data_IF_232494112058
#
_entry.id   IF_232494112058
#
_cell.length_a   1.000
_cell.length_b   1.000
_cell.length_c   1.000
_cell.angle_alpha   90.00
_cell.angle_beta   90.00
_cell.angle_gamma   90.00
#
_symmetry.space_group_name_H-M   'P 1'
#
loop_
_entity.id
_entity.type
_entity.pdbx_description
1 polymer ?
#
# COMPACT_ATOMS: atom_id res chain seq x y z
N UNK A 1 -2.43 -59.22 7.50
CA UNK A 1 -3.69 -59.99 7.97
C UNK A 1 -4.39 -58.74 7.51
N UNK A 2 -5.54 -58.80 6.69
CA UNK A 2 -5.91 -57.54 6.47
C UNK A 2 -7.78 -57.56 7.66
N UNK A 3 -7.83 -56.64 7.92
CA UNK A 3 -9.24 -56.41 8.85
C UNK A 3 -10.43 -57.35 8.68
N UNK A 4 -10.63 -57.46 7.26
CA UNK A 4 -11.56 -58.17 7.20
C UNK A 4 -10.96 -59.69 6.82
N UNK A 5 -10.19 -60.26 7.27
CA UNK A 5 -9.71 -61.73 7.81
C UNK A 5 -9.73 -61.61 9.03
N UNK A 6 -9.85 -60.84 9.77
CA UNK A 6 -9.70 -60.76 11.33
C UNK A 6 -11.37 -60.56 11.69
N UNK A 7 -12.19 -60.22 11.17
CA UNK A 7 -13.84 -60.18 11.43
C UNK A 7 -14.15 -61.36 11.03
N UNK A 8 -13.86 -62.20 10.27
CA UNK A 8 -14.26 -63.32 9.21
C UNK A 8 -13.44 -64.28 10.40
N UNK A 9 -12.51 -64.40 11.01
CA UNK A 9 -12.16 -65.34 11.82
C UNK A 9 -13.13 -65.38 13.09
N UNK A 10 -13.37 -64.12 13.83
CA UNK A 10 -14.18 -64.16 15.06
C UNK A 10 -15.87 -64.43 15.10
N UNK A 11 -15.82 -63.96 13.80
CA UNK A 11 -17.42 -64.82 13.27
C UNK A 11 -17.52 -66.29 13.30
N UNK A 12 -16.81 -66.95 12.71
CA UNK A 12 -16.79 -68.33 12.62
C UNK A 12 -16.34 -68.68 14.02
N UNK A 13 -15.90 -68.18 14.91
CA UNK A 13 -15.41 -68.84 16.04
C UNK A 13 -16.58 -68.72 17.07
N UNK A 14 -17.65 -67.70 17.25
CA UNK A 14 -18.53 -67.77 17.71
C UNK A 14 -19.64 -68.68 16.85
N UNK A 15 -19.83 -68.74 16.30
CA UNK A 15 -20.29 -69.89 15.73
C UNK A 15 -20.23 -71.25 15.87
N UNK A 16 -19.12 -71.08 15.78
CA UNK A 16 -18.16 -73.03 16.10
C UNK A 16 -18.44 -73.37 17.82
N UNK A 17 -18.44 -72.12 18.84
CA UNK A 17 -18.74 -72.20 20.04
C UNK A 17 -20.22 -72.49 20.15
N UNK A 18 -21.11 -72.15 19.69
CA UNK A 18 -22.69 -72.16 19.71
C UNK A 18 -23.27 -73.53 19.58
N UNK A 19 -22.40 -74.20 18.37
CA UNK A 19 -22.82 -75.53 17.88
C UNK A 19 -22.00 -77.01 18.62
N UNK A 20 -21.72 -76.60 19.57
CA UNK A 20 -20.44 -77.75 20.10
C UNK A 20 -21.40 -78.02 21.60
N UNK A 21 -22.20 -77.45 22.46
CA UNK A 21 -22.45 -77.76 23.28
C UNK A 21 -24.01 -77.80 23.83
N UNK A 22 -24.43 -79.67 24.01
CA UNK A 22 -25.80 -80.54 23.58
C UNK A 22 -26.46 -79.57 25.03
N UNK A 23 -27.47 -78.92 24.97
CA UNK A 23 -28.32 -78.09 26.59
C UNK A 23 -29.60 -78.74 26.52
N UNK A 24 -29.90 -79.08 28.19
CA UNK A 24 -31.01 -79.56 28.81
C UNK A 24 -31.90 -78.72 28.34
N UNK A 25 -33.45 -78.95 28.32
CA UNK A 25 -34.49 -77.97 27.66
C UNK A 25 -35.04 -76.94 28.67
N UNK A 26 -34.68 -76.56 29.84
CA UNK A 26 -34.77 -76.01 31.09
C UNK A 26 -34.12 -74.22 31.16
N UNK A 27 -33.46 -74.35 30.33
CA UNK A 27 -32.44 -73.31 30.13
C UNK A 27 -32.20 -72.37 29.06
N UNK A 28 -33.40 -73.45 28.11
CA UNK A 28 -33.02 -72.18 26.82
C UNK A 28 -33.96 -70.98 26.25
N UNK A 29 -34.44 -70.98 27.11
CA UNK A 29 -35.63 -69.07 27.11
C UNK A 29 -34.63 -68.41 27.11
N UNK A 30 -33.79 -68.41 28.49
CA UNK A 30 -32.62 -66.91 29.06
C UNK A 30 -31.64 -66.72 28.00
N UNK A 31 -31.17 -68.06 26.76
CA UNK A 31 -29.87 -68.41 26.23
C UNK A 31 -30.61 -67.90 25.19
N UNK A 32 -31.65 -67.96 24.88
CA UNK A 32 -32.00 -67.47 22.80
C UNK A 32 -32.53 -66.53 22.92
N UNK A 33 -32.75 -65.84 24.17
CA UNK A 33 -33.01 -64.40 24.14
C UNK A 33 -31.51 -63.89 24.18
N UNK A 34 -30.65 -64.08 25.23
CA UNK A 34 -29.04 -64.02 24.74
C UNK A 34 -28.75 -63.86 23.83
N UNK A 35 -28.73 -65.15 23.07
CA UNK A 35 -28.41 -65.03 21.84
C UNK A 35 -28.70 -63.86 20.29
N UNK A 36 -29.68 -64.20 20.77
CA UNK A 36 -30.91 -63.10 20.17
C UNK A 36 -30.30 -61.51 19.60
N UNK A 37 -30.02 -61.10 21.51
CA UNK A 37 -29.42 -59.68 21.67
C UNK A 37 -28.02 -59.88 21.13
N UNK A 38 -27.06 -61.06 21.61
CA UNK A 38 -25.89 -61.20 20.63
C UNK A 38 -25.87 -60.88 19.65
N UNK A 39 -26.77 -61.33 18.58
CA UNK A 39 -27.02 -61.50 17.46
C UNK A 39 -27.21 -60.47 16.78
N UNK A 40 -28.44 -59.30 17.07
CA UNK A 40 -28.64 -58.26 17.36
C UNK A 40 -27.51 -57.06 17.44
N UNK A 41 -26.90 -57.11 18.35
CA UNK A 41 -25.58 -56.65 18.46
C UNK A 41 -24.45 -56.48 17.69
N UNK A 42 -24.23 -58.01 16.95
CA UNK A 42 -23.48 -58.63 15.84
C UNK A 42 -23.82 -57.92 14.74
N UNK A 43 -25.28 -57.52 14.47
CA UNK A 43 -24.98 -57.16 13.33
C UNK A 43 -25.02 -55.80 13.06
N UNK A 44 -25.78 -54.80 14.51
CA UNK A 44 -25.64 -53.52 14.16
C UNK A 44 -23.79 -52.96 14.42
N UNK A 45 -22.73 -53.69 15.09
CA UNK A 45 -21.65 -53.82 14.76
C UNK A 45 -21.01 -53.96 13.64
N UNK A 46 -21.53 -54.80 13.01
CA UNK A 46 -21.32 -55.11 11.37
C UNK A 46 -21.52 -54.16 10.53
N UNK A 47 -22.86 -53.77 10.52
CA UNK A 47 -23.06 -52.06 9.91
C UNK A 47 -22.07 -51.23 10.30
N UNK A 48 -21.70 -51.03 11.18
CA UNK A 48 -21.05 -49.53 12.02
C UNK A 48 -19.55 -50.16 11.34
N UNK A 49 -19.21 -51.15 11.31
CA UNK A 49 -17.73 -51.56 10.60
C UNK A 49 -17.93 -50.98 9.56
N UNK A 50 -19.28 -51.56 8.54
CA UNK A 50 -19.38 -51.05 7.18
C UNK A 50 -19.51 -49.79 6.79
N UNK A 51 -19.64 -48.85 7.96
CA UNK A 51 -20.02 -47.29 7.60
C UNK A 51 -18.46 -46.99 7.77
N UNK A 52 -17.91 -47.31 8.76
CA UNK A 52 -16.55 -46.81 9.39
C UNK A 52 -15.72 -47.48 8.00
N UNK A 53 -15.59 -48.14 7.82
CA UNK A 53 -14.90 -48.64 6.29
C UNK A 53 -15.01 -47.94 4.87
N UNK A 54 -16.48 -47.54 4.73
CA UNK A 54 -16.67 -46.75 4.00
C UNK A 54 -16.06 -45.00 4.05
N UNK A 55 -15.94 -44.52 5.11
CA UNK A 55 -15.52 -43.57 5.53
C UNK A 55 -14.05 -43.54 5.94
N UNK A 56 -13.55 -44.40 5.94
CA UNK A 56 -11.87 -44.66 5.71
C UNK A 56 -11.50 -44.24 4.13
N UNK A 57 -12.45 -44.95 3.21
CA UNK A 57 -11.89 -44.74 1.79
C UNK A 57 -12.28 -43.50 1.36
N UNK A 58 -13.13 -43.15 1.67
CA UNK A 58 -13.48 -41.84 1.73
C UNK A 58 -12.52 -40.74 2.23
N UNK A 59 -12.02 -40.75 3.26
CA UNK A 59 -10.68 -40.29 3.52
C UNK A 59 -9.64 -39.97 2.94
N UNK A 60 -9.05 -41.59 2.44
CA UNK A 60 -8.64 -41.29 1.80
C UNK A 60 -7.99 -41.17 0.25
N UNK A 61 -9.23 -41.28 -0.03
CA UNK A 61 -9.91 -40.65 -1.54
C UNK A 61 -9.36 -38.70 -1.08
N UNK A 62 -9.30 -38.51 -0.47
CA UNK A 62 -9.75 -36.85 -0.07
C UNK A 62 -7.90 -36.38 0.22
N UNK A 63 -7.49 -37.62 1.05
CA UNK A 63 -6.04 -37.44 1.80
C UNK A 63 -5.04 -37.86 0.18
N UNK A 64 -5.62 -38.32 -0.99
CA UNK A 64 -4.72 -38.57 -2.13
C UNK A 64 -4.60 -37.18 -2.86
N UNK A 65 -6.03 -36.63 -2.90
CA UNK A 65 -6.48 -35.58 -3.58
C UNK A 65 -5.70 -34.71 -3.07
N UNK A 66 -5.69 -34.06 -1.49
CA UNK A 66 -4.98 -32.94 -1.08
C UNK A 66 -3.65 -33.22 -1.09
N UNK A 67 -2.98 -34.31 -1.30
CA UNK A 67 -1.81 -34.58 -1.72
C UNK A 67 -0.70 -34.01 -2.89
N UNK A 68 -1.71 -34.27 -3.76
CA UNK A 68 -1.96 -33.85 -4.74
C UNK A 68 -2.24 -32.36 -5.10
N UNK A 69 -2.97 -31.88 -5.02
CA UNK A 69 -2.93 -30.29 -4.46
C UNK A 69 -1.84 -29.51 -3.96
N UNK A 70 -1.17 -30.53 -3.01
CA UNK A 70 0.04 -29.61 -2.68
C UNK A 70 1.27 -29.17 -3.12
N UNK A 71 1.33 -30.84 -3.40
CA UNK A 71 2.33 -31.21 -4.78
C UNK A 71 2.55 -29.96 -6.41
N UNK A 72 1.25 -29.65 -6.53
CA UNK A 72 1.05 -28.64 -7.69
C UNK A 72 1.61 -27.27 -6.70
N UNK A 73 0.89 -27.06 -5.68
CA UNK A 73 0.98 -25.55 -5.01
C UNK A 73 2.67 -25.54 -4.99
N UNK A 74 3.29 -27.03 -4.05
CA UNK A 74 4.79 -26.24 -3.99
C UNK A 74 5.51 -26.31 -5.46
N UNK A 75 5.14 -27.08 -6.52
CA UNK A 75 5.81 -26.87 -8.30
C UNK A 75 5.79 -25.63 -8.46
N UNK A 76 4.19 -24.87 -8.01
CA UNK A 76 3.49 -23.31 -8.87
C UNK A 76 4.42 -22.05 -7.75
N UNK A 77 4.98 -22.28 -6.24
CA UNK A 77 6.00 -21.78 -5.44
C UNK A 77 7.14 -22.03 -5.95
N UNK A 78 7.74 -22.89 -6.28
CA UNK A 78 9.15 -23.07 -7.05
C UNK A 78 9.31 -22.41 -8.22
N UNK A 79 8.49 -22.43 -8.94
CA UNK A 79 8.39 -21.57 -10.28
C UNK A 79 8.76 -20.20 -9.65
N UNK A 80 7.73 -19.57 -8.97
CA UNK A 80 7.21 -18.14 -8.99
C UNK A 80 9.08 -17.62 -8.33
N UNK A 81 9.26 -18.65 -7.12
CA UNK A 81 10.62 -17.99 -6.69
C UNK A 81 11.69 -18.55 -7.57
N UNK A 82 11.91 -19.00 -8.28
CA UNK A 82 12.44 -18.97 -9.76
C UNK A 82 12.79 -17.61 -10.62
N UNK A 83 11.53 -16.99 -10.44
CA UNK A 83 10.84 -16.25 -11.66
C UNK A 83 10.97 -14.75 -10.28
N UNK A 84 10.51 -15.15 -9.64
CA UNK A 84 11.65 -13.82 -8.35
C UNK A 84 12.79 -13.37 -8.41
N UNK A 85 13.33 -14.77 -8.21
CA UNK A 85 15.01 -14.23 -8.33
C UNK A 85 15.31 -14.00 -9.66
N UNK A 86 14.43 -14.15 -10.87
CA UNK A 86 15.39 -14.05 -11.59
C UNK A 86 15.22 -11.94 -12.09
N UNK A 87 13.90 -11.96 -11.89
CA UNK A 87 13.68 -10.20 -11.68
C UNK A 87 14.07 -9.55 -10.78
N UNK A 88 14.52 -10.45 -9.31
CA UNK A 88 15.34 -9.65 -8.63
C UNK A 88 16.75 -9.46 -8.97
N UNK A 89 17.48 -10.23 -10.11
CA UNK A 89 19.09 -10.32 -10.53
C UNK A 89 18.55 -9.12 -11.40
N UNK A 90 17.55 -9.20 -12.46
CA UNK A 90 17.49 -8.11 -13.55
C UNK A 90 17.77 -6.72 -12.70
N UNK A 91 16.43 -6.55 -11.64
CA UNK A 91 16.93 -5.49 -10.77
C UNK A 91 17.51 -4.75 -10.60
N UNK A 92 18.70 -5.56 -9.54
CA UNK A 92 20.01 -5.66 -9.48
C UNK A 92 20.89 -5.41 -10.40
N UNK A 93 20.80 -5.23 -11.52
CA UNK A 93 21.56 -5.31 -13.02
C UNK A 93 21.41 -3.94 -13.25
N UNK A 94 20.01 -3.60 -13.54
CA UNK A 94 19.64 -2.57 -13.88
C UNK A 94 19.80 -1.03 -12.94
N UNK A 95 19.87 -1.28 -11.70
CA UNK A 95 20.49 -0.45 -10.50
C UNK A 95 21.98 -0.03 -10.56
N UNK A 96 22.48 -1.37 -11.08
CA UNK A 96 24.01 -1.11 -10.80
C UNK A 96 24.70 -0.68 -12.53
N UNK A 97 23.60 -0.57 -13.49
CA UNK A 97 23.51 0.20 -14.75
C UNK A 97 23.22 1.47 -14.51
N UNK A 98 22.05 1.88 -13.70
CA UNK A 98 21.80 3.25 -13.17
C UNK A 98 22.61 4.09 -12.43
N UNK A 99 23.19 3.25 -11.61
CA UNK A 99 24.42 4.06 -10.96
C UNK A 99 25.70 4.42 -11.76
N UNK A 100 25.95 3.10 -12.82
CA UNK A 100 26.73 3.95 -13.71
C UNK A 100 26.75 4.97 -14.40
N UNK A 101 25.45 5.03 -15.02
CA UNK A 101 24.79 6.21 -15.84
C UNK A 101 24.73 7.46 -15.09
N UNK A 102 24.25 7.44 -13.79
CA UNK A 102 24.77 8.73 -12.73
C UNK A 102 25.93 8.88 -12.76
N UNK A 103 26.75 8.06 -12.59
CA UNK A 103 28.14 8.48 -12.38
C UNK A 103 29.30 9.23 -13.61
N UNK A 104 28.44 8.60 -14.63
CA UNK A 104 28.83 9.50 -16.00
C UNK A 104 28.16 10.70 -16.33
N UNK A 105 26.72 10.65 -15.99
CA UNK A 105 26.10 11.81 -16.37
C UNK A 105 26.91 13.38 -15.14
N UNK A 106 27.53 12.92 -13.97
CA UNK A 106 27.75 13.28 -12.85
C UNK A 106 28.94 13.96 -13.09
N UNK A 107 30.17 13.41 -13.74
CA UNK A 107 31.22 13.72 -14.01
C UNK A 107 31.21 14.65 -15.43
N UNK A 108 30.43 14.02 -16.27
CA UNK A 108 29.95 15.05 -17.38
C UNK A 108 29.27 16.51 -16.87
N UNK A 109 28.47 16.35 -15.90
CA UNK A 109 27.81 17.89 -15.27
C UNK A 109 28.89 18.31 -14.64
N UNK A 110 29.92 17.76 -13.71
CA UNK A 110 30.83 18.51 -12.86
C UNK A 110 31.79 19.21 -14.00
N UNK A 111 31.88 18.47 -15.10
CA UNK A 111 33.02 19.20 -16.08
C UNK A 111 32.09 20.62 -17.01
N UNK A 112 30.97 20.74 -16.80
CA UNK A 112 30.19 21.30 -17.45
C UNK A 112 30.37 22.43 -16.65
N UNK A 113 29.78 21.89 -15.38
CA UNK A 113 29.50 23.18 -14.53
C UNK A 113 30.67 24.14 -14.06
N UNK A 114 32.26 22.79 -14.12
CA UNK A 114 33.72 23.57 -13.78
C UNK A 114 34.14 24.61 -14.87
N UNK A 115 33.26 24.32 -16.07
CA UNK A 115 33.62 25.37 -17.33
C UNK A 115 32.71 26.67 -17.61
N UNK A 116 31.35 26.72 -16.54
CA UNK A 116 30.54 27.47 -16.94
C UNK A 116 30.35 28.38 -15.83
N UNK A 117 30.54 28.08 -14.19
CA UNK A 117 30.21 28.71 -12.94
C UNK A 117 28.47 28.85 -13.04
N UNK A 118 27.42 28.47 -13.77
CA UNK A 118 26.29 28.75 -14.15
C UNK A 118 25.25 28.17 -12.79
N UNK A 119 24.19 28.85 -12.63
CA UNK A 119 23.02 28.26 -11.69
C UNK A 119 22.47 27.08 -12.01
N UNK A 120 22.15 26.69 -10.98
CA UNK A 120 20.93 24.96 -11.52
C UNK A 120 20.01 25.85 -12.36
N UNK A 121 19.55 24.87 -13.71
CA UNK A 121 18.61 25.36 -14.04
C UNK A 121 18.96 26.31 -15.13
N UNK A 122 18.66 26.13 -17.05
CA UNK A 122 18.80 26.18 -17.84
C UNK A 122 17.13 26.39 -18.80
N UNK A 123 16.11 26.41 -18.37
CA UNK A 123 14.88 26.54 -18.59
C UNK A 123 14.73 27.54 -19.51
N UNK A 124 14.39 27.49 -21.00
CA UNK A 124 13.35 28.23 -21.97
C UNK A 124 12.66 28.65 -21.12
N UNK A 125 12.08 30.19 -21.29
CA UNK A 125 10.99 30.14 -20.26
C UNK A 125 11.79 31.15 -19.03
N UNK A 126 10.30 32.05 -18.49
CA UNK A 126 10.48 32.77 -17.30
C UNK A 126 11.30 32.13 -16.36
N UNK A 127 11.94 32.43 -15.76
CA UNK A 127 12.23 31.59 -13.93
C UNK A 127 12.02 32.48 -13.04
N UNK A 128 12.55 32.12 -11.73
CA UNK A 128 12.16 32.78 -10.52
C UNK A 128 13.91 32.45 -10.12
N UNK A 129 14.30 33.25 -9.69
CA UNK A 129 15.69 33.46 -8.97
C UNK A 129 15.84 33.02 -7.57
N UNK A 130 16.42 31.90 -7.09
CA UNK A 130 16.85 31.59 -5.89
C UNK A 130 18.50 31.27 -5.60
N UNK A 131 18.54 32.13 -4.27
CA UNK A 131 20.18 31.93 -3.49
C UNK A 131 20.03 31.53 -2.36
N UNK A 132 20.41 30.49 -1.68
CA UNK A 132 20.83 29.62 -0.64
C UNK A 132 22.05 29.91 0.16
N UNK A 133 21.99 30.00 1.34
CA UNK A 133 23.23 29.69 1.90
C UNK A 133 23.35 28.83 3.34
N UNK A 134 24.08 28.12 3.58
CA UNK A 134 23.78 27.32 4.84
C UNK A 134 25.26 27.11 5.27
N UNK A 135 25.82 26.60 6.43
CA UNK A 135 26.60 25.97 7.11
C UNK A 135 26.72 24.27 7.27
N UNK A 136 27.30 23.11 6.75
CA UNK A 136 27.46 22.39 7.30
C UNK A 136 29.41 21.74 7.79
N UNK A 137 29.37 20.73 8.31
CA UNK A 137 30.75 20.23 8.71
C UNK A 137 32.04 21.94 9.04
N UNK A 138 31.31 23.13 9.42
CA UNK A 138 31.86 24.41 10.10
C UNK A 138 32.56 24.92 8.63
N UNK A 139 32.23 24.61 7.38
CA UNK A 139 31.59 25.34 6.01
C UNK A 139 30.87 25.71 5.82
N UNK A 140 30.52 27.04 5.00
CA UNK A 140 29.74 27.75 4.36
C UNK A 140 29.49 27.06 2.90
N UNK A 141 28.83 26.89 2.87
CA UNK A 141 27.81 26.63 1.78
C UNK A 141 27.07 27.51 0.84
N UNK A 142 26.68 27.55 -0.45
CA UNK A 142 25.12 27.80 -1.20
C UNK A 142 24.89 27.32 -2.57
N UNK A 143 24.03 27.91 -2.98
CA UNK A 143 23.14 27.47 -3.97
C UNK A 143 22.64 28.60 -4.87
N UNK A 144 22.84 28.27 -5.93
CA UNK A 144 21.92 29.75 -6.97
C UNK A 144 20.90 28.77 -7.87
N UNK A 145 19.89 29.09 -7.60
CA UNK A 145 18.96 28.36 -8.63
C UNK A 145 17.93 29.04 -10.00
N UNK A 146 18.13 29.02 -11.02
CA UNK A 146 17.46 29.42 -11.80
C UNK A 146 15.46 28.22 -12.08
N UNK A 147 14.45 28.68 -11.29
CA UNK A 147 13.88 27.73 -11.22
C UNK A 147 12.77 28.27 -12.18
N UNK A 148 11.69 27.08 -13.05
CA UNK A 148 10.93 27.28 -14.01
C UNK A 148 9.30 28.11 -12.73
N UNK A 149 9.10 28.96 -13.21
CA UNK A 149 8.16 29.68 -13.09
C UNK A 149 6.69 29.19 -13.12
N UNK A 150 6.80 28.21 -14.67
CA UNK A 150 5.89 27.63 -14.84
C UNK A 150 5.36 26.18 -13.91
N UNK A 151 6.63 25.55 -13.77
CA UNK A 151 6.36 24.82 -12.44
C UNK A 151 5.83 25.13 -11.36
N UNK A 152 6.75 26.36 -10.72
CA UNK A 152 5.82 26.74 -9.56
C UNK A 152 4.47 26.81 -9.49
N UNK A 153 4.17 27.80 -10.97
CA UNK A 153 2.70 28.57 -10.66
C UNK A 153 1.91 27.15 -10.98
N UNK A 154 1.96 26.21 -11.58
CA UNK A 154 1.41 24.63 -11.53
C UNK A 154 1.20 24.21 -10.07
N UNK A 155 2.23 24.25 -9.71
CA UNK A 155 2.39 23.95 -8.05
C UNK A 155 1.41 24.49 -7.31
N UNK A 156 1.87 25.68 -7.07
CA UNK A 156 0.67 26.96 -6.45
C UNK A 156 -0.70 26.84 -6.67
N UNK A 157 -1.43 26.97 -8.08
CA UNK A 157 -2.45 26.30 -8.34
C UNK A 157 -3.04 24.60 -8.30
N UNK A 158 -2.29 24.19 -7.89
CA UNK A 158 -2.75 22.66 -8.05
C UNK A 158 -3.50 22.45 -6.59
N UNK A 159 -4.61 22.17 -6.62
CA UNK A 159 -5.61 21.41 -5.94
C UNK A 159 -4.91 20.54 -4.89
N UNK A 160 -4.86 20.72 -3.47
CA UNK A 160 -4.02 19.62 -2.40
C UNK A 160 -4.93 18.47 -2.58
N UNK A 161 -4.35 16.93 -2.44
CA UNK A 161 -5.13 15.39 -2.25
C UNK A 161 -5.61 15.72 -0.57
N UNK A 162 -6.91 15.23 -0.82
CA UNK A 162 -7.69 15.42 0.11
C UNK A 162 -6.78 13.76 0.55
N UNK A 163 -5.35 13.68 2.13
CA UNK A 163 -4.94 12.34 2.34
C UNK A 163 -3.95 12.84 3.45
N UNK A 164 -4.01 12.04 4.47
CA UNK A 164 -2.81 11.84 5.55
C UNK A 164 -1.36 11.66 5.06
N UNK A 165 -1.63 10.54 4.05
CA UNK A 165 -0.58 10.13 3.41
C UNK A 165 0.57 11.26 2.55
N UNK A 166 1.77 11.91 3.11
CA UNK A 166 2.29 12.91 2.60
C UNK A 166 3.27 12.63 1.49
N UNK A 167 3.08 10.66 1.31
CA UNK A 167 4.16 10.33 0.08
C UNK A 167 3.63 10.55 -1.32
N UNK A 168 2.25 11.17 -1.30
CA UNK A 168 1.63 11.51 -2.69
C UNK A 168 2.45 13.11 -3.23
N UNK A 169 2.73 13.91 -2.55
CA UNK A 169 3.82 14.87 -2.41
C UNK A 169 5.05 14.95 -3.36
N UNK A 170 5.71 13.67 -2.46
CA UNK A 170 7.30 12.74 -3.09
C UNK A 170 6.97 12.85 -4.27
N UNK A 171 5.65 11.67 -4.36
CA UNK A 171 5.98 10.62 -5.43
C UNK A 171 5.51 11.47 -6.59
N UNK A 172 5.18 12.69 -6.91
CA UNK A 172 4.50 13.33 -7.90
C UNK A 172 5.55 14.04 -8.84
N UNK A 173 5.69 13.45 -10.20
CA UNK A 173 6.95 13.38 -10.99
C UNK A 173 7.28 14.86 -11.71
N UNK A 174 6.05 15.21 -11.87
CA UNK A 174 6.03 16.91 -12.50
C UNK A 174 7.36 17.52 -12.36
N UNK A 175 8.05 17.77 -11.46
CA UNK A 175 9.18 18.49 -10.96
C UNK A 175 10.49 17.72 -10.74
N UNK A 176 10.60 16.59 -10.94
CA UNK A 176 11.91 15.19 -10.97
C UNK A 176 12.61 15.78 -11.59
N UNK A 177 12.77 16.32 -12.82
CA UNK A 177 13.72 16.87 -13.62
C UNK A 177 14.63 17.98 -13.29
N UNK A 178 14.06 18.65 -12.33
CA UNK A 178 14.34 19.99 -11.97
C UNK A 178 15.19 19.41 -10.73
N UNK A 179 14.39 18.71 -9.59
CA UNK A 179 15.01 18.48 -8.62
C UNK A 179 16.12 17.51 -8.70
N UNK A 180 16.14 16.36 -9.58
CA UNK A 180 17.17 15.84 -9.89
C UNK A 180 18.24 16.26 -10.12
N UNK A 181 18.36 17.49 -10.44
CA UNK A 181 18.87 18.41 -11.25
C UNK A 181 19.73 19.35 -9.58
N UNK A 182 19.05 19.46 -9.08
CA UNK A 182 19.61 19.76 -7.78
C UNK A 182 20.15 18.60 -6.50
N UNK A 183 19.32 18.10 -6.30
CA UNK A 183 19.65 16.47 -5.83
C UNK A 183 21.19 16.08 -6.54
N UNK A 184 21.28 16.05 -7.76
CA UNK A 184 22.46 15.78 -8.44
C UNK A 184 24.12 16.37 -7.84
N UNK A 185 23.39 18.14 -8.04
CA UNK A 185 24.32 18.99 -6.58
C UNK A 185 25.07 18.95 -5.55
N UNK A 186 23.93 18.31 -5.04
CA UNK A 186 24.24 17.43 -3.36
C UNK A 186 25.15 16.40 -3.28
N UNK A 187 25.23 15.63 -4.11
CA UNK A 187 25.98 14.62 -4.62
C UNK A 187 27.01 14.56 -5.15
N UNK A 188 27.67 15.36 -6.07
CA UNK A 188 28.70 16.04 -6.59
C UNK A 188 29.51 16.73 -5.51
N UNK A 189 28.48 17.45 -4.78
CA UNK A 189 29.17 18.46 -3.52
C UNK A 189 30.29 17.68 -2.73
N UNK A 190 29.32 16.56 -2.21
CA UNK A 190 29.31 15.66 -1.18
C UNK A 190 30.83 14.27 -1.90
N UNK A 191 30.68 14.03 -3.12
CA UNK A 191 31.50 13.29 -3.86
C UNK A 191 32.85 14.30 -3.80
N UNK A 192 32.85 15.39 -4.01
CA UNK A 192 34.05 16.26 -4.14
C UNK A 192 34.92 16.50 -2.88
N UNK A 193 33.77 16.60 -1.51
CA UNK A 193 34.26 16.64 -0.31
C UNK A 193 34.61 15.18 0.75
N UNK A 194 34.52 14.26 -0.13
CA UNK A 194 35.06 12.90 0.07
C UNK A 194 33.62 12.61 1.11
N UNK A 195 32.39 12.75 1.72
CA UNK A 195 31.31 12.40 2.68
C UNK A 195 31.19 10.66 2.46
N UNK A 196 30.76 10.36 3.42
CA UNK A 196 30.49 9.24 4.17
C UNK A 196 28.30 9.26 3.39
N UNK A 197 28.29 8.46 3.67
CA UNK A 197 26.58 8.03 3.48
C UNK A 197 25.85 8.78 4.09
N UNK A 198 26.33 8.93 5.69
CA UNK A 198 25.48 9.59 6.56
C UNK A 198 25.80 10.93 6.69
N UNK A 199 27.14 11.70 6.20
CA UNK A 199 27.11 12.81 5.80
C UNK A 199 26.55 13.55 4.73
N UNK A 200 26.28 12.67 3.78
CA UNK A 200 26.05 13.34 2.38
C UNK A 200 24.10 13.55 2.83
N UNK A 201 23.67 12.28 3.47
CA UNK A 201 22.43 12.82 3.87
C UNK A 201 21.80 13.25 4.73
N UNK A 202 22.98 13.90 5.30
CA UNK A 202 23.16 15.12 6.86
C UNK A 202 23.56 16.29 5.85
N UNK A 203 23.90 15.96 4.67
CA UNK A 203 24.70 17.84 4.16
C UNK A 203 23.03 18.06 3.42
N UNK A 204 22.72 17.48 2.42
CA UNK A 204 20.87 17.53 2.13
C UNK A 204 20.36 18.03 3.24
N UNK A 205 20.01 17.46 4.32
CA UNK A 205 19.10 17.82 5.19
C UNK A 205 19.54 19.20 6.04
N UNK A 206 20.78 19.15 5.84
CA UNK A 206 21.04 20.73 6.37
C UNK A 206 20.95 21.98 5.66
N UNK A 207 20.67 21.46 4.58
CA UNK A 207 20.36 22.59 3.73
C UNK A 207 19.00 23.09 3.94
N UNK A 208 17.44 22.09 3.30
CA UNK A 208 16.80 22.21 4.67
C UNK A 208 16.38 22.70 6.13
N UNK A 209 17.12 21.79 6.64
CA UNK A 209 17.06 22.64 8.34
C UNK A 209 17.54 23.87 7.97
N UNK A 210 18.08 24.55 7.32
CA UNK A 210 18.27 25.88 7.34
C UNK A 210 17.10 27.02 6.70
N UNK A 211 16.40 26.37 6.41
CA UNK A 211 15.20 27.08 5.62
C UNK A 211 14.05 27.60 6.89
N UNK A 212 13.78 28.65 6.85
CA UNK A 212 13.09 29.47 8.12
C UNK A 212 12.03 28.38 8.19
N UNK A 213 11.88 27.99 9.62
CA UNK A 213 9.78 27.03 10.19
C UNK A 213 9.30 28.10 10.14
N UNK A 214 8.03 28.29 9.11
CA UNK A 214 6.82 28.87 9.42
C UNK A 214 5.58 28.05 9.17
N UNK A 215 4.65 28.40 9.87
CA UNK A 215 3.50 27.50 9.73
C UNK A 215 2.53 28.48 8.44
N UNK A 216 1.74 27.06 8.23
CA UNK A 216 1.44 27.49 6.70
C UNK A 216 -0.16 28.79 6.90
N UNK A 217 -1.05 28.87 7.90
CA UNK A 217 -1.47 30.23 8.42
C UNK A 217 -0.86 31.63 8.35
N UNK A 218 0.32 31.45 8.18
CA UNK A 218 1.70 32.81 8.72
C UNK A 218 1.67 32.67 6.74
N UNK A 219 2.10 31.99 6.22
CA UNK A 219 2.39 32.06 4.96
C UNK A 219 1.49 32.12 3.88
N UNK A 220 0.26 31.20 3.92
CA UNK A 220 -0.90 30.99 3.05
C UNK A 220 -1.89 31.39 2.99
N UNK A 221 -2.43 31.24 4.59
CA UNK A 221 -3.41 31.80 4.94
C UNK A 221 -4.22 30.88 5.39
N UNK A 222 -4.44 29.46 4.91
CA UNK A 222 -4.30 27.82 5.16
C UNK A 222 -4.52 27.87 6.23
N UNK A 223 -5.11 26.53 7.20
CA UNK A 223 -4.71 26.48 8.23
C UNK A 223 -3.72 25.04 8.26
N UNK A 224 -3.96 24.42 7.30
CA UNK A 224 -2.90 23.25 6.54
C UNK A 224 -2.76 23.35 5.13
N UNK A 225 -1.51 23.27 4.68
CA UNK A 225 -1.31 23.41 2.97
C UNK A 225 0.25 22.73 3.08
N UNK A 226 0.19 21.54 3.17
CA UNK A 226 1.26 20.68 2.31
C UNK A 226 1.91 20.97 0.88
N UNK A 227 3.02 21.52 1.17
CA UNK A 227 3.74 22.21 0.25
C UNK A 227 4.16 21.11 -0.95
N UNK A 228 4.23 20.97 -2.17
CA UNK A 228 4.85 20.09 -2.92
C UNK A 228 6.44 20.76 -2.73
N UNK A 229 7.40 19.34 -3.36
CA UNK A 229 9.05 20.06 -2.41
C UNK A 229 9.34 21.21 -3.54
N UNK A 230 8.78 21.45 -4.64
CA UNK A 230 9.34 22.42 -5.92
C UNK A 230 8.63 24.08 -4.69
N UNK A 231 7.65 24.08 -4.27
CA UNK A 231 6.98 24.70 -3.54
C UNK A 231 8.01 25.20 -2.40
N UNK A 232 8.29 24.62 -1.76
CA UNK A 232 8.80 24.59 -0.62
C UNK A 232 10.04 25.18 -1.02
N UNK A 233 10.90 24.51 -2.06
CA UNK A 233 12.17 24.88 -2.47
C UNK A 233 12.33 26.35 -3.06
N UNK A 234 11.17 27.07 -3.51
CA UNK A 234 11.20 28.14 -4.34
C UNK A 234 10.45 29.22 -2.88
N UNK A 235 9.62 28.77 -2.17
CA UNK A 235 8.91 29.71 -1.06
C UNK A 235 10.36 29.74 -0.33
N UNK A 236 11.03 28.98 0.13
CA UNK A 236 12.32 29.17 0.73
C UNK A 236 11.74 28.93 2.54
N UNK A 237 11.05 28.42 2.63
CA UNK A 237 10.03 28.24 4.04
C UNK A 237 9.10 26.76 4.24
N UNK A 238 9.12 27.17 5.23
CA UNK A 238 8.08 25.23 5.50
C UNK A 238 8.55 25.47 7.01
N UNK A 239 6.83 24.55 7.34
CA UNK A 239 6.82 23.60 8.78
C UNK A 239 7.20 22.07 8.77
N UNK A 240 7.15 21.34 9.53
CA UNK A 240 7.41 20.27 9.37
C UNK A 240 7.25 19.19 8.38
N UNK A 241 6.04 19.41 7.90
CA UNK A 241 5.47 18.75 6.90
C UNK A 241 6.12 19.24 5.49
N UNK A 242 6.28 20.38 5.03
CA UNK A 242 7.05 20.92 3.92
C UNK A 242 8.23 20.45 3.77
N UNK A 243 8.74 20.37 4.73
CA UNK A 243 10.48 20.24 5.18
C UNK A 243 10.49 18.53 5.42
N UNK A 244 9.72 18.02 5.47
CA UNK A 244 9.88 16.84 5.83
C UNK A 244 9.88 15.98 3.82
N UNK A 245 8.81 16.76 3.63
CA UNK A 245 8.25 16.49 2.55
C UNK A 245 9.79 16.67 1.06
N UNK A 246 10.17 18.11 1.51
CA UNK A 246 11.26 18.60 0.33
C UNK A 246 12.31 17.41 0.88
N UNK A 247 13.00 17.09 2.25
CA UNK A 247 13.89 16.41 2.22
C UNK A 247 13.92 15.12 1.60
N UNK A 248 12.51 14.35 1.67
CA UNK A 248 11.93 12.87 1.20
C UNK A 248 12.36 13.18 -0.06
N UNK A 249 12.03 13.88 -0.51
CA UNK A 249 12.44 13.99 -2.51
C UNK A 249 13.77 14.15 -3.05
N UNK A 250 14.55 15.16 -2.04
CA UNK A 250 15.99 15.16 -2.53
C UNK A 250 16.87 13.68 -2.21
N UNK A 251 16.85 13.19 -1.02
CA UNK A 251 17.33 11.82 -0.86
C UNK A 251 16.34 11.23 -1.67
N UNK A 252 15.50 10.78 -1.91
CA UNK A 252 15.35 9.71 -2.67
C UNK A 252 15.71 9.88 -4.34
N UNK A 253 15.74 10.96 -4.84
CA UNK A 253 16.02 11.15 -5.99
C UNK A 253 18.09 11.46 -5.92
N UNK A 254 18.02 11.17 -5.07
CA UNK A 254 19.38 11.00 -4.41
C UNK A 254 19.99 9.24 -3.69
N UNK A 255 19.05 8.42 -4.33
CA UNK A 255 19.04 7.14 -4.39
C UNK A 255 19.02 6.46 -2.98
N UNK A 256 18.82 7.10 -2.13
CA UNK A 256 18.33 6.88 -0.86
C UNK A 256 17.12 6.23 -0.83
N UNK A 257 16.90 5.32 0.30
CA UNK A 257 15.22 4.42 0.39
C UNK A 257 14.69 5.33 2.01
N UNK A 258 13.96 6.08 1.76
CA UNK A 258 13.10 6.83 2.43
C UNK A 258 12.06 6.51 2.89
N UNK A 259 11.34 6.55 4.33
CA UNK A 259 10.22 7.01 4.69
C UNK A 259 9.76 7.64 5.38
N UNK A 260 8.61 8.30 5.18
CA UNK A 260 8.03 9.23 5.94
C UNK A 260 7.79 8.79 7.52
N UNK A 261 7.55 9.45 8.98
CA UNK A 261 7.49 9.52 10.08
C UNK A 261 6.21 10.34 10.30
N UNK A 262 5.10 9.83 10.72
CA UNK A 262 3.89 10.72 10.82
C UNK A 262 3.71 10.62 12.43
N UNK A 263 3.36 11.35 12.82
CA UNK A 263 2.85 11.55 14.19
C UNK A 263 1.45 12.69 14.40
N UNK A 264 0.85 12.91 15.20
CA UNK A 264 -0.71 13.79 15.36
C UNK A 264 -0.07 14.98 15.10
N UNK A 265 1.34 15.91 15.45
CA UNK A 265 1.65 17.24 15.22
C UNK A 265 2.83 17.29 14.67
N UNK A 266 3.20 15.72 14.36
CA UNK A 266 5.12 16.28 13.47
C UNK A 266 5.04 15.34 12.82
N UNK A 267 6.24 15.86 11.60
CA UNK A 267 6.55 15.02 10.11
C UNK A 267 7.98 14.72 10.06
N UNK A 268 8.45 13.73 10.32
CA UNK A 268 9.93 13.39 10.01
C UNK A 268 10.29 12.81 9.38
N UNK A 269 11.67 12.09 8.90
CA UNK A 269 11.54 11.19 7.99
C UNK A 269 12.73 9.87 8.37
N UNK A 270 12.44 8.75 8.12
CA UNK A 270 13.46 7.73 8.24
C UNK A 270 14.64 7.94 7.00
N UNK A 271 15.46 6.89 7.05
CA UNK A 271 16.44 6.83 5.99
C UNK A 271 17.17 5.73 6.48
N UNK A 272 17.22 4.66 5.55
CA UNK A 272 17.55 3.63 4.94
C UNK A 272 19.55 3.30 4.91
N UNK A 273 20.17 3.59 6.23
CA UNK A 273 21.78 3.54 5.89
C UNK A 273 22.41 2.54 6.18
N UNK A 274 22.67 1.47 5.46
CA UNK A 274 23.56 0.34 5.58
C UNK A 274 24.80 0.15 7.01
N UNK A 275 24.25 -0.10 7.74
CA UNK A 275 25.27 -0.07 9.20
C UNK A 275 25.49 0.74 9.71
N UNK A 276 24.11 1.55 9.63
CA UNK A 276 23.84 3.53 9.82
C UNK A 276 23.22 2.90 11.56
N UNK A 277 23.76 3.73 12.52
CA UNK A 277 23.61 3.79 14.06
C UNK A 277 22.74 4.85 14.34
N UNK A 278 22.37 4.12 15.32
CA UNK A 278 20.89 5.53 15.90
C UNK A 278 19.69 4.84 16.26
N UNK A 279 19.12 6.43 16.78
CA UNK A 279 17.41 6.11 16.67
C UNK A 279 16.61 6.17 15.51
N UNK A 280 15.90 4.58 15.27
CA UNK A 280 15.69 4.07 14.28
C UNK A 280 14.29 3.53 14.52
N UNK A 281 13.41 3.35 13.27
CA UNK A 281 12.23 2.49 13.16
C UNK A 281 12.22 1.32 12.17
N UNK A 282 11.54 0.06 12.66
CA UNK A 282 11.31 -0.79 11.65
C UNK A 282 10.36 -0.96 10.81
N UNK A 283 10.64 -1.50 9.25
CA UNK A 283 9.73 -1.03 8.37
C UNK A 283 10.06 -2.17 7.36
N UNK A 284 9.60 -3.27 7.05
CA UNK A 284 9.64 -4.61 6.06
C UNK A 284 11.04 -5.24 6.35
N UNK A 285 11.51 -5.62 7.73
CA UNK A 285 13.22 -6.02 8.07
C UNK A 285 14.01 -5.10 7.30
N UNK A 286 14.00 -3.25 7.16
CA UNK A 286 15.11 -2.51 6.96
C UNK A 286 14.77 -1.23 8.42
N UNK A 287 15.95 -1.18 8.98
CA UNK A 287 15.56 -0.08 9.32
C UNK A 287 16.02 1.18 9.04
N UNK A 288 15.38 2.29 9.24
CA UNK A 288 15.34 3.73 8.88
C UNK A 288 15.68 4.38 9.97
N UNK A 289 16.90 5.01 10.14
CA UNK A 289 17.37 6.09 11.15
C UNK A 289 16.25 7.29 11.04
N UNK A 290 16.16 7.54 11.85
CA UNK A 290 15.34 8.51 12.19
C UNK A 290 16.45 10.45 11.70
N UNK A 291 15.53 11.00 11.40
CA UNK A 291 16.28 12.42 10.72
C UNK A 291 15.07 13.68 11.07
N UNK A 292 15.56 14.38 11.74
CA UNK A 292 14.91 15.71 11.96
C UNK A 292 14.83 16.75 11.30
N UNK A 293 13.90 17.41 10.14
CA UNK A 293 13.76 18.23 9.23
C UNK A 293 13.78 19.55 9.80
N UNK A 294 13.11 19.90 11.00
CA UNK A 294 12.65 21.46 11.08
C UNK A 294 13.63 22.34 11.61
N UNK A 295 14.80 21.67 12.35
CA UNK A 295 15.84 22.50 13.02
C UNK A 295 17.17 22.12 12.75
N UNK A 296 18.04 23.13 12.73
CA UNK A 296 19.51 22.81 12.23
C UNK A 296 20.44 22.40 13.12
N UNK A 297 20.99 21.55 12.99
CA UNK A 297 22.33 20.48 13.69
C UNK A 297 21.86 19.35 14.32
N UNK A 298 20.71 18.77 13.93
CA UNK A 298 20.54 17.19 14.23
C UNK A 298 20.54 16.85 13.00
N UNK A 299 21.47 15.41 13.60
CA UNK A 299 22.20 14.36 12.71
C UNK A 299 20.94 13.03 12.41
N UNK A 300 21.16 12.33 11.09
CA UNK A 300 20.57 11.21 11.31
C UNK A 300 20.94 10.10 12.16
N UNK A 301 20.17 9.25 12.58
CA UNK A 301 19.72 8.68 13.80
C UNK A 301 19.86 9.16 15.24
N UNK A 302 19.71 10.79 15.25
CA UNK A 302 19.45 11.83 16.02
C UNK A 302 18.06 11.69 16.41
N UNK A 303 17.33 11.53 17.57
CA UNK A 303 15.75 11.86 17.95
C UNK A 303 15.49 13.23 18.95
N UNK A 304 15.04 14.03 18.73
CA UNK A 304 14.61 14.98 19.78
C UNK A 304 14.00 14.01 20.94
N UNK A 305 14.35 14.56 22.10
CA UNK A 305 13.72 13.62 23.23
C UNK A 305 11.96 13.31 23.31
N UNK A 306 11.51 14.17 23.02
CA UNK A 306 10.17 14.36 22.89
C UNK A 306 9.52 13.22 21.41
N UNK A 307 10.18 12.82 21.02
CA UNK A 307 9.65 11.95 20.03
C UNK A 307 10.58 10.32 20.21
N UNK A 308 11.64 10.19 20.29
CA UNK A 308 12.45 9.40 21.54
C UNK A 308 11.16 8.25 21.64
N UNK A 309 11.28 7.21 21.17
CA UNK A 309 10.15 5.88 21.99
C UNK A 309 8.63 5.95 21.77
N UNK A 310 8.37 7.23 20.90
CA UNK A 310 7.34 7.36 20.57
C UNK A 310 6.90 6.68 19.33
N UNK A 311 6.01 5.75 18.97
CA UNK A 311 5.61 5.18 17.66
C UNK A 311 4.63 5.91 16.64
N UNK A 312 5.80 6.14 15.59
CA UNK A 312 5.39 6.67 14.54
C UNK A 312 4.35 5.97 12.97
N UNK A 313 3.22 6.43 12.82
CA UNK A 313 2.65 5.99 11.50
C UNK A 313 3.98 5.91 10.67
N UNK A 314 4.37 4.55 9.66
CA UNK A 314 5.60 4.75 8.82
C UNK A 314 4.42 4.89 7.38
N UNK A 315 5.06 5.91 6.58
CA UNK A 315 4.92 6.06 5.20
C UNK A 315 5.66 5.69 4.02
N UNK A 316 5.52 4.84 3.60
CA UNK A 316 6.50 4.49 2.53
C UNK A 316 6.58 5.50 1.27
N UNK A 317 7.59 5.74 0.62
CA UNK A 317 7.09 6.66 -0.39
C UNK A 317 7.26 5.59 -1.82
N UNK A 318 5.56 5.34 -2.11
CA UNK A 318 5.53 4.55 -2.76
C UNK A 318 4.52 5.76 -3.75
N UNK A 319 3.44 5.31 -5.19
CA UNK A 319 2.82 6.27 -5.60
C UNK A 319 1.55 5.71 -4.85
N UNK A 320 0.55 7.20 -4.50
CA UNK A 320 -0.61 6.77 -3.49
C UNK A 320 -1.80 7.18 -4.52
N UNK A 321 -2.90 6.48 -4.30
CA UNK A 321 -3.66 6.35 -4.30
C UNK A 321 -5.03 7.63 -3.27
N UNK A 322 -5.40 8.53 -4.42
CA UNK A 322 -5.98 9.60 -4.06
C UNK A 322 -7.62 9.86 -4.51
N UNK A 323 -8.12 9.22 -4.05
CA UNK A 323 -9.73 9.04 -4.97
C UNK A 323 -11.05 10.03 -3.81
N UNK A 324 -11.18 10.69 -4.90
CA UNK A 324 -12.85 11.40 -4.57
C UNK A 324 -13.82 11.35 -5.63
N UNK A 325 -15.31 11.67 -5.44
CA UNK A 325 -16.00 12.07 -6.11
C UNK A 325 -16.92 12.85 -5.65
N UNK A 326 -17.70 13.66 -6.94
CA UNK A 326 -18.98 14.23 -6.96
C UNK A 326 -19.78 13.72 -7.71
N UNK A 327 -20.81 14.02 -7.57
CA UNK A 327 -22.15 13.31 -8.46
C UNK A 327 -23.22 14.57 -8.84
N UNK A 328 -24.23 14.53 -10.00
CA UNK A 328 -25.41 15.41 -10.43
C UNK A 328 -26.58 14.64 -10.24
N UNK A 329 -27.51 14.71 -10.02
CA UNK A 329 -29.07 14.01 -10.39
C UNK A 329 -29.99 14.76 -11.18
N UNK A 330 -30.48 13.86 -12.46
CA UNK A 330 -31.82 14.76 -13.15
C UNK A 330 -32.34 13.63 -13.70
N UNK A 331 -34.01 13.87 -13.24
CA UNK A 331 -34.97 13.48 -13.90
C UNK A 331 -35.46 13.28 -15.12
N UNK A 332 -35.16 12.50 -15.76
CA UNK A 332 -35.69 12.00 -17.33
C UNK A 332 -36.96 11.09 -17.38
N UNK A 333 -38.00 11.49 -17.21
CA UNK A 333 -39.37 10.77 -17.15
C UNK A 333 -39.53 9.95 -15.79
N UNK A 334 -39.95 8.70 -15.67
CA UNK A 334 -39.42 7.71 -14.34
C UNK A 334 -38.28 7.48 -14.06
N UNK A 335 -36.65 8.03 -14.87
CA UNK A 335 -35.99 7.32 -14.68
C UNK A 335 -35.30 8.56 -13.96
N UNK A 336 -34.02 7.99 -12.85
CA UNK A 336 -33.07 9.44 -12.07
C UNK A 336 -32.12 8.64 -13.03
N UNK A 337 -31.48 10.46 -13.53
CA UNK A 337 -30.00 9.54 -14.17
C UNK A 337 -29.13 10.23 -13.26
N UNK A 338 -27.97 9.70 -13.17
CA UNK A 338 -27.15 9.93 -12.03
C UNK A 338 -25.70 10.10 -12.60
N UNK A 339 -25.20 11.57 -13.05
CA UNK A 339 -23.53 11.27 -13.52
C UNK A 339 -22.49 11.91 -12.56
N UNK A 340 -21.67 10.74 -12.23
CA UNK A 340 -20.60 10.71 -11.27
C UNK A 340 -19.78 10.87 -11.73
N UNK A 341 -18.70 11.81 -11.34
CA UNK A 341 -17.37 12.51 -11.69
C UNK A 341 -16.49 11.74 -10.63
N UNK A 342 -15.71 10.73 -11.50
CA UNK A 342 -14.36 10.41 -10.12
C UNK A 342 -13.24 11.08 -10.22
N UNK A 343 -12.25 11.21 -9.63
CA UNK A 343 -11.26 12.37 -9.44
C UNK A 343 -10.17 11.46 -8.70
N UNK A 344 -9.07 10.72 -9.64
CA UNK A 344 -8.05 10.40 -9.19
C UNK A 344 -7.15 11.63 -8.27
N UNK A 345 -6.96 11.97 -7.47
CA UNK A 345 -5.81 13.32 -7.28
C UNK A 345 -4.15 12.64 -6.87
N UNK A 346 -4.24 11.38 -6.67
CA UNK A 346 -3.01 10.31 -6.81
C UNK A 346 -1.68 10.40 -7.55
N UNK A 347 -0.81 9.98 -7.27
CA UNK A 347 0.01 9.71 -7.88
C UNK A 347 0.18 7.87 -8.55
N UNK A 348 -0.94 7.61 -7.94
CA UNK A 348 -1.26 5.86 -8.12
C UNK A 348 -2.30 5.83 -9.37
N UNK A 349 -1.67 5.24 -10.21
CA UNK A 349 -3.03 5.01 -11.37
C UNK A 349 -3.86 3.56 -10.95
N UNK A 350 -5.14 4.02 -11.05
CA UNK A 350 -6.35 3.09 -10.52
C UNK A 350 -6.80 1.88 -11.59
N UNK A 351 -7.39 0.55 -11.15
CA UNK A 351 -7.98 -0.24 -12.44
C UNK A 351 -8.99 -0.88 -11.23
N UNK A 352 -9.85 -0.59 -12.71
CA UNK A 352 -11.05 -2.09 -11.97
C UNK A 352 -11.97 -1.43 -11.30
N UNK A 353 -12.16 -0.02 -11.20
CA UNK A 353 -13.00 0.71 -10.26
C UNK A 353 -14.38 0.51 -10.62
N UNK A 354 -15.31 0.62 -9.66
CA UNK A 354 -16.56 0.45 -10.29
C UNK A 354 -17.59 1.75 -9.44
N UNK A 355 -18.30 2.19 -10.31
CA UNK A 355 -19.34 3.12 -9.16
C UNK A 355 -21.10 2.64 -9.06
N UNK A 356 -21.23 2.20 -7.86
CA UNK A 356 -22.54 1.64 -7.83
C UNK A 356 -23.37 2.89 -6.98
N UNK A 357 -24.65 2.66 -7.72
CA UNK A 357 -25.92 4.17 -7.15
C UNK A 357 -26.89 3.18 -7.08
N UNK A 358 -27.40 3.50 -6.00
CA UNK A 358 -28.97 2.87 -5.36
C UNK A 358 -30.04 3.75 -4.44
N UNK A 359 -31.07 3.47 -4.77
CA UNK A 359 -32.02 4.16 -3.86
C UNK A 359 -32.25 2.90 -2.69
N UNK A 360 -31.80 4.05 -1.91
CA UNK A 360 -32.32 3.20 -0.59
C UNK A 360 -33.79 3.57 0.33
N UNK A 361 -34.44 2.90 0.62
CA UNK A 361 -35.92 3.00 1.99
C UNK A 361 -35.17 3.64 2.86
N UNK A 362 -34.44 3.83 3.64
CA UNK A 362 -33.71 4.50 5.08
C UNK A 362 -33.75 2.85 6.00
N UNK A 363 -33.39 1.86 5.27
CA UNK A 363 -33.44 0.35 6.17
C UNK A 363 -32.08 -0.57 5.44
N UNK A 364 -31.02 0.31 4.80
CA UNK A 364 -30.41 0.18 3.95
C UNK A 364 -30.60 -1.09 2.87
N UNK A 365 -31.56 -1.03 2.62
CA UNK A 365 -32.29 -1.81 1.55
C UNK A 365 -32.38 -1.01 0.67
N UNK A 366 -31.62 -1.70 -1.00
CA UNK A 366 -31.66 -0.59 -2.02
C UNK A 366 -32.66 -1.14 -2.77
N UNK A 367 -33.45 -0.73 -3.03
CA UNK A 367 -34.90 -0.88 -4.22
C UNK A 367 -34.13 -0.93 -5.80
N UNK A 368 -33.86 -0.26 -6.04
CA UNK A 368 -33.28 0.04 -7.28
C UNK A 368 -31.59 0.04 -7.35
N UNK A 369 -31.14 -0.87 -7.69
CA UNK A 369 -29.53 -0.50 -8.12
C UNK A 369 -28.72 -0.41 -9.63
N UNK A 370 -28.31 0.26 -9.44
CA UNK A 370 -27.24 0.58 -11.05
C UNK A 370 -25.68 0.17 -10.91
N UNK A 371 -24.74 -0.97 -11.28
CA UNK A 371 -23.97 -0.60 -11.15
C UNK A 371 -22.73 -0.26 -12.88
N UNK A 372 -21.69 0.15 -12.59
CA UNK A 372 -21.06 0.98 -13.84
C UNK A 372 -20.14 -0.44 -14.44
N UNK A 373 -19.53 -0.64 -15.52
CA UNK A 373 -18.27 -1.30 -16.15
C UNK A 373 -17.32 -1.04 -15.23
N UNK A 374 -16.37 -1.81 -14.84
CA UNK A 374 -14.82 -1.66 -14.71
C UNK A 374 -14.38 -0.60 -15.23
N UNK A 375 -13.47 0.51 -14.56
CA UNK A 375 -12.83 1.54 -15.51
C UNK A 375 -11.01 1.46 -14.66
N UNK A 376 -10.78 1.88 -15.82
CA UNK A 376 -9.64 2.52 -14.76
C UNK A 376 -9.36 4.15 -15.21
N UNK A 377 -8.86 4.61 -14.20
CA UNK A 377 -8.25 6.17 -14.06
C UNK A 377 -6.66 6.13 -13.84
N UNK A 378 -6.50 6.93 -14.27
CA UNK A 378 -5.08 7.63 -14.51
C UNK A 378 -4.34 8.46 -13.39
N UNK A 379 -3.31 8.55 -12.60
CA UNK A 379 -3.00 9.79 -11.71
C UNK A 379 -3.29 10.93 -12.32
N UNK A 380 -3.89 12.04 -11.37
CA UNK A 380 -4.20 13.55 -11.88
C UNK A 380 -5.24 13.84 -12.95
N UNK A 381 -5.58 12.55 -13.15
CA UNK A 381 -7.73 12.72 -14.11
C UNK A 381 -8.33 12.55 -13.65
N UNK A 382 -9.24 13.27 -14.29
CA UNK A 382 -11.19 12.52 -13.68
C UNK A 382 -12.02 11.71 -15.17
N UNK A 383 -12.78 11.23 -14.48
CA UNK A 383 -13.87 10.45 -15.25
C UNK A 383 -15.24 10.77 -14.59
N UNK A 384 -16.30 10.84 -15.73
CA UNK A 384 -17.86 11.08 -15.35
C UNK A 384 -18.47 9.89 -15.79
N UNK A 385 -18.92 9.50 -15.08
CA UNK A 385 -20.24 7.91 -15.15
C UNK A 385 -21.31 8.30 -14.43
N UNK A 386 -22.44 7.88 -15.85
CA UNK A 386 -23.41 8.21 -15.86
C UNK A 386 -24.27 7.29 -15.76
N UNK A 387 -25.21 6.75 -14.88
CA UNK A 387 -25.53 5.77 -14.34
C UNK A 387 -27.45 5.99 -14.49
N UNK A 388 -28.21 5.24 -14.73
CA UNK A 388 -29.82 4.85 -14.59
C UNK A 388 -30.38 4.25 -13.69
N UNK A 389 -31.06 4.91 -12.96
CA UNK A 389 -32.17 4.65 -12.07
C UNK A 389 -33.41 4.19 -12.34
N UNK A 390 -34.45 3.12 -12.45
CA UNK A 390 -35.87 3.32 -12.46
C UNK A 390 -36.08 3.71 -11.24
N UNK A 391 -36.94 4.69 -10.86
CA UNK A 391 -38.12 4.97 -9.53
C UNK A 391 -39.38 4.15 -9.70
N UNK A 392 -39.74 4.08 -8.42
CA UNK A 392 -41.27 3.71 -8.34
C UNK A 392 -41.63 5.14 -8.01
N UNK A 393 -43.26 5.70 -8.28
CA UNK A 393 -43.82 6.62 -8.19
C UNK A 393 -44.22 5.98 -6.64
N UNK A 394 -44.55 7.39 -5.67
CA UNK A 394 -45.23 7.50 -4.44
C UNK A 394 -43.70 7.04 -3.08
N UNK A 395 -42.89 6.68 -4.04
CA UNK A 395 -41.63 6.06 -2.54
C UNK A 395 -40.55 7.59 -2.00
N UNK A 396 -40.85 6.95 -0.42
CA UNK A 396 -39.75 8.26 0.54
C UNK A 396 -38.24 7.36 0.32
N UNK A 397 -37.50 8.27 -0.79
CA UNK A 397 -35.80 7.67 -0.67
C UNK A 397 -35.34 8.41 -0.93
N UNK A 398 -33.63 8.23 -0.34
CA UNK A 398 -32.75 9.07 -0.87
C UNK A 398 -31.56 8.39 -2.11
N UNK A 399 -30.95 8.98 -2.99
CA UNK A 399 -29.94 8.36 -3.66
C UNK A 399 -28.86 7.82 -2.79
N UNK A 400 -28.35 6.60 -2.98
CA UNK A 400 -26.68 6.58 -2.08
C UNK A 400 -26.20 5.69 -3.50
N UNK A 401 -24.27 6.66 -3.21
CA UNK A 401 -23.48 6.13 -3.80
C UNK A 401 -22.60 5.44 -3.58
N UNK A 402 -22.00 4.42 -3.42
CA UNK A 402 -20.68 3.67 -3.48
C UNK A 402 -19.77 3.62 -4.49
N UNK A 403 -18.38 4.12 -4.91
CA UNK A 403 -17.31 4.04 -5.53
C UNK A 403 -16.79 2.58 -4.78
N UNK A 404 -16.36 1.49 -5.84
CA UNK A 404 -16.11 0.17 -5.18
C UNK A 404 -14.61 -0.10 -5.76
N UNK A 405 -14.22 -0.74 -5.19
CA UNK A 405 -12.68 -1.56 -6.19
C UNK A 405 -12.62 -2.73 -6.59
N UNK A 406 -11.46 -3.01 -7.01
CA UNK A 406 -11.19 -4.08 -8.36
C UNK A 406 -11.75 -5.02 -7.40
N UNK A 407 -11.23 -5.07 -5.84
CA UNK A 407 -11.85 -6.89 -5.07
C UNK A 407 -13.08 -6.20 -4.41
N UNK A 408 -13.95 -5.61 -5.21
CA UNK A 408 -15.49 -5.62 -4.62
C UNK A 408 -15.62 -4.87 -3.48
N UNK A 409 -14.66 -4.52 -3.18
CA UNK A 409 -15.07 -3.31 -1.86
C UNK A 409 -15.53 -1.76 -1.85
N UNK A 410 -16.74 -1.89 -0.72
CA UNK A 410 -16.91 -0.34 -1.20
C UNK A 410 -15.99 0.69 -0.36
N UNK A 411 -14.88 1.69 -1.08
CA UNK A 411 -14.00 2.46 -0.45
C UNK A 411 -15.03 3.67 -0.42
N UNK A 412 -15.70 4.36 -0.71
CA UNK A 412 -16.61 4.97 -0.13
C UNK A 412 -17.89 5.12 -0.51
N UNK A 413 -18.65 6.07 0.33
CA UNK A 413 -20.00 5.97 0.33
C UNK A 413 -20.68 7.44 0.62
N UNK A 414 -21.92 7.92 -0.36
CA UNK A 414 -22.55 9.37 -0.66
C UNK A 414 -23.90 8.81 -0.07
N UNK A 415 -24.69 10.14 0.43
CA UNK A 415 -26.05 9.97 0.21
C UNK A 415 -26.36 11.49 -0.31
N UNK A 416 -28.10 11.13 -1.25
CA UNK A 416 -28.52 12.83 -1.21
C UNK A 416 -29.16 13.11 0.24
N UNK A 417 -29.83 14.35 0.47
CA UNK A 417 -31.24 14.22 1.26
C UNK A 417 -32.22 13.26 0.73
N UNK A 418 -33.52 13.54 1.65
CA UNK A 418 -34.45 12.66 1.42
C UNK A 418 -35.32 13.08 -0.16
N UNK A 419 -35.69 12.50 -0.68
CA UNK A 419 -36.78 12.85 -1.78
C UNK A 419 -37.91 11.99 -1.88
N UNK A 420 -39.19 12.58 -2.35
CA UNK A 420 -40.53 11.74 -2.85
C UNK A 420 -40.45 11.54 -4.32
N UNK A 421 -40.46 10.31 -4.89
CA UNK A 421 -40.57 10.01 -6.22
C UNK A 421 -42.19 9.80 -7.09
#
# INVERSE_FOLDING_TARGET
>A
MDSKSIVVAVVVLLLGAATGYGFNISQTSAQNTKIAELESNLKSLSEEVASLEDQLETLSGEKTSLSTQLGAANAELQSLETEYNALKTQHDALTAQYDQLVTEYDSLYSKYQAAVGQPIGSGEGPTIDRSYSWSYMSKDWSIDLLVPRTTYDYFAAHERPTTDNCAVYVTNMRDDAYMSSVAERFLALSRENGFTKAQEVNFAASFVQSLPYMFDNVTTGYQEYARYPFETLVDGVGDCECKSILTAQLLVLMSYDVVLLNWPEHVAIGVYIPNGSGYSYEYEGKRYLYLETTREGWTVGEAPPEFGGITAAICPIEPVEVISYYWQSKWVGSNLVVDVTVKNSGTSDISGYKVEAGLDSGNDLLWSITTSNPFDLASETEKTITLTLTSQKGLHTRLVIYLVDDEGYAVDKQYSGWFDT
#
